data_IF_250258096234
#
_entry.id   IF_250258096234
#
_cell.length_a   1.000
_cell.length_b   1.000
_cell.length_c   1.000
_cell.angle_alpha   90.00
_cell.angle_beta   90.00
_cell.angle_gamma   90.00
#
_symmetry.space_group_name_H-M   'P 1'
#
loop_
_entity.id
_entity.type
_entity.pdbx_description
1 polymer ?
#
# COMPACT_ATOMS: atom_id res chain seq x y z
N UNK A 1 5.58 -15.69 53.15
CA UNK A 1 4.29 -15.13 52.83
C UNK A 1 3.97 -14.56 52.05
N UNK A 2 3.52 -15.69 50.66
CA UNK A 2 3.36 -15.05 49.44
C UNK A 2 2.14 -14.85 48.89
N UNK A 3 1.89 -13.87 48.90
CA UNK A 3 -0.13 -13.70 48.53
C UNK A 3 0.14 -14.24 46.84
N UNK A 4 -0.86 -14.97 46.32
CA UNK A 4 -1.39 -15.48 45.18
C UNK A 4 -2.24 -14.23 44.49
N UNK A 5 -2.27 -14.24 43.51
CA UNK A 5 -3.28 -13.04 42.75
C UNK A 5 -4.38 -13.91 42.58
N UNK A 6 -5.83 -12.92 43.12
CA UNK A 6 -7.06 -13.33 42.68
C UNK A 6 -7.51 -13.53 41.76
N UNK A 7 -8.22 -14.76 40.77
CA UNK A 7 -8.11 -15.55 39.85
C UNK A 7 -9.95 -14.15 39.49
N UNK A 8 -10.19 -13.78 38.42
CA UNK A 8 -11.02 -13.19 38.04
C UNK A 8 -12.27 -14.11 37.94
N UNK A 9 -13.48 -14.57 38.66
CA UNK A 9 -14.42 -15.08 37.89
C UNK A 9 -15.16 -14.18 37.14
N UNK A 10 -14.96 -14.70 35.84
CA UNK A 10 -16.31 -14.46 34.84
C UNK A 10 -17.38 -15.05 35.35
N UNK A 11 -19.31 -13.86 35.57
CA UNK A 11 -20.37 -14.62 35.84
C UNK A 11 -20.59 -15.78 34.95
N UNK A 12 -21.15 -16.68 35.06
CA UNK A 12 -21.97 -17.32 34.26
C UNK A 12 -23.48 -16.68 33.54
N UNK A 13 -23.29 -16.20 32.46
CA UNK A 13 -24.42 -15.99 31.56
C UNK A 13 -25.37 -16.94 31.25
N UNK A 14 -26.67 -17.06 31.70
CA UNK A 14 -28.11 -17.86 31.83
C UNK A 14 -27.99 -17.64 30.95
N UNK A 15 -28.00 -19.10 30.13
CA UNK A 15 -28.95 -19.12 28.48
C UNK A 15 -29.86 -20.04 28.59
N UNK A 16 -31.09 -18.87 28.13
CA UNK A 16 -32.09 -19.52 28.11
C UNK A 16 -32.83 -18.25 27.23
N UNK A 17 -33.02 -18.53 25.79
CA UNK A 17 -34.41 -17.84 25.11
C UNK A 17 -33.83 -16.37 24.37
N UNK A 18 -32.91 -16.62 23.32
CA UNK A 18 -32.88 -15.49 21.89
C UNK A 18 -31.89 -15.79 21.13
N UNK A 19 -31.83 -17.24 21.00
CA UNK A 19 -30.71 -17.37 20.03
C UNK A 19 -30.39 -16.90 18.66
N UNK A 20 -31.69 -16.37 18.35
CA UNK A 20 -31.39 -15.68 16.83
C UNK A 20 -31.12 -14.39 17.10
N UNK A 21 -31.59 -13.08 18.12
CA UNK A 21 -31.23 -12.44 18.05
C UNK A 21 -29.83 -12.04 18.46
N UNK A 22 -29.05 -12.77 19.52
CA UNK A 22 -28.02 -12.47 19.86
C UNK A 22 -27.03 -13.06 18.43
N UNK A 23 -27.12 -14.64 17.94
CA UNK A 23 -26.38 -14.93 17.20
C UNK A 23 -26.25 -13.94 15.66
N UNK A 24 -27.34 -13.41 15.74
CA UNK A 24 -27.43 -11.76 14.46
C UNK A 24 -26.70 -10.70 15.31
N UNK A 25 -26.44 -10.53 15.99
CA UNK A 25 -26.28 -9.39 16.97
C UNK A 25 -24.81 -9.47 16.38
N UNK A 26 -24.18 -10.54 17.22
CA UNK A 26 -22.68 -11.33 17.02
C UNK A 26 -22.11 -11.73 15.74
N UNK A 27 -23.19 -11.93 14.83
CA UNK A 27 -22.79 -12.04 13.86
C UNK A 27 -22.43 -11.00 12.97
N UNK A 28 -23.27 -9.93 12.93
CA UNK A 28 -23.32 -8.59 12.33
C UNK A 28 -22.10 -7.63 12.74
N UNK A 29 -21.47 -7.70 13.91
CA UNK A 29 -19.82 -7.49 14.72
C UNK A 29 -19.24 -8.23 14.30
N UNK A 30 -18.78 -9.40 14.11
CA UNK A 30 -17.80 -10.35 13.51
C UNK A 30 -18.27 -9.88 12.21
N UNK A 31 -18.64 -9.75 11.12
CA UNK A 31 -18.55 -9.37 9.97
C UNK A 31 -18.47 -8.02 9.51
N UNK A 32 -17.71 -7.31 10.55
CA UNK A 32 -17.60 -5.76 9.90
C UNK A 32 -15.93 -5.55 9.29
N UNK A 33 -15.47 -6.72 9.45
CA UNK A 33 -13.54 -6.37 8.80
C UNK A 33 -13.92 -7.24 7.17
N UNK A 34 -13.63 -6.62 6.35
CA UNK A 34 -13.89 -6.86 4.75
C UNK A 34 -12.25 -7.91 4.82
N UNK A 35 -12.39 -9.06 4.16
CA UNK A 35 -11.24 -9.87 4.06
C UNK A 35 -10.55 -8.94 2.85
N UNK A 36 -8.83 -9.22 3.44
CA UNK A 36 -8.14 -8.72 2.23
C UNK A 36 -7.18 -9.78 1.53
N UNK A 37 -6.02 -8.95 0.94
CA UNK A 37 -5.11 -10.01 -0.16
C UNK A 37 -4.02 -9.07 -0.06
N UNK A 38 -3.04 -9.83 0.33
CA UNK A 38 -1.89 -9.45 0.53
C UNK A 38 -0.79 -9.89 -0.26
N UNK A 39 0.12 -8.97 -1.20
CA UNK A 39 0.81 -9.50 -1.53
C UNK A 39 2.85 -9.18 -2.02
N UNK A 40 3.16 -8.44 -2.04
CA UNK A 40 4.37 -8.09 -2.49
C UNK A 40 4.74 -6.67 -1.56
N UNK A 41 5.65 -6.82 -0.67
CA UNK A 41 6.18 -5.49 0.05
C UNK A 41 7.11 -4.60 -0.48
N UNK A 42 6.51 -3.33 0.05
CA UNK A 42 6.82 -1.96 -0.88
C UNK A 42 7.35 -0.76 -0.09
N UNK A 43 8.53 -0.69 -0.75
CA UNK A 43 9.45 0.29 0.28
C UNK A 43 9.53 1.39 -1.00
N UNK A 44 8.70 3.04 -0.30
CA UNK A 44 9.45 4.22 -0.84
C UNK A 44 10.02 4.94 -0.06
N UNK A 45 11.53 5.32 -0.74
CA UNK A 45 12.20 6.05 -0.09
C UNK A 45 12.40 7.31 -0.63
N UNK A 46 12.36 8.44 0.08
CA UNK A 46 12.45 10.09 -0.99
C UNK A 46 13.88 10.55 -0.49
N UNK A 47 14.82 11.36 -1.09
CA UNK A 47 15.75 11.56 -0.80
C UNK A 47 16.19 13.07 -1.02
N UNK A 48 16.44 13.83 -0.72
CA UNK A 48 17.52 15.45 -1.09
C UNK A 48 18.99 14.60 -1.35
N UNK A 49 18.88 15.46 -2.53
CA UNK A 49 20.90 15.13 -2.68
C UNK A 49 21.69 16.48 -2.49
N UNK A 50 22.79 16.16 -1.90
CA UNK A 50 23.49 16.92 -1.28
C UNK A 50 24.49 17.82 -2.76
N UNK A 51 24.09 18.26 -3.58
CA UNK A 51 24.49 19.30 -4.92
C UNK A 51 25.82 19.94 -4.50
N UNK A 52 26.28 20.64 -2.99
CA UNK A 52 26.86 21.12 -3.43
C UNK A 52 28.01 20.61 -2.87
N UNK A 53 28.07 19.33 -2.13
CA UNK A 53 28.70 18.40 -1.68
C UNK A 53 29.73 17.04 -3.05
N UNK A 54 28.23 17.31 -3.32
CA UNK A 54 28.88 16.26 -5.12
C UNK A 54 29.94 17.20 -5.71
N UNK A 55 29.46 18.66 -5.99
CA UNK A 55 30.16 19.07 -7.10
C UNK A 55 31.55 19.84 -6.65
N UNK A 56 32.00 19.55 -5.26
CA UNK A 56 33.58 19.18 -4.75
C UNK A 56 33.97 18.49 -5.57
N UNK A 57 33.71 16.79 -5.71
CA UNK A 57 33.93 16.45 -6.33
C UNK A 57 35.05 15.86 -7.33
N UNK A 58 36.17 15.29 -7.41
CA UNK A 58 36.38 14.95 -9.27
C UNK A 58 35.44 14.67 -9.96
N UNK A 59 35.50 14.93 -11.23
CA UNK A 59 34.15 14.07 -12.34
C UNK A 59 34.73 12.51 -12.54
N UNK A 60 36.24 11.99 -12.13
CA UNK A 60 36.40 10.81 -11.83
C UNK A 60 35.82 10.37 -10.91
N UNK A 61 35.75 11.09 -9.82
CA UNK A 61 35.21 10.25 -8.72
C UNK A 61 33.53 10.14 -8.62
N UNK A 62 33.13 11.16 -9.01
CA UNK A 62 31.45 11.45 -9.35
C UNK A 62 30.99 10.26 -10.35
N UNK A 63 32.16 10.07 -12.01
CA UNK A 63 31.39 9.04 -12.27
C UNK A 63 31.79 7.40 -11.86
N UNK A 64 32.94 7.51 -11.11
CA UNK A 64 32.79 6.11 -10.16
C UNK A 64 32.16 5.54 -9.10
N UNK A 65 31.46 6.67 -8.30
CA UNK A 65 29.81 6.58 -7.35
C UNK A 65 28.58 6.18 -8.34
N UNK A 66 28.31 7.01 -9.47
CA UNK A 66 27.50 6.66 -10.05
C UNK A 66 27.53 5.28 -11.19
N UNK A 67 28.69 4.76 -11.09
CA UNK A 67 29.06 3.92 -12.02
C UNK A 67 28.51 2.66 -10.77
N UNK A 68 28.86 3.01 -9.16
CA UNK A 68 28.86 1.75 -8.30
C UNK A 68 27.50 1.91 -8.33
N UNK A 69 26.46 2.97 -8.08
CA UNK A 69 25.24 2.90 -7.24
C UNK A 69 24.51 2.37 -8.87
N UNK A 70 24.72 2.61 -10.14
CA UNK A 70 24.22 1.85 -10.55
C UNK A 70 24.38 0.17 -11.14
N UNK A 71 25.42 -0.03 -10.94
CA UNK A 71 25.76 -1.52 -10.46
C UNK A 71 24.70 -2.21 -9.78
N UNK A 72 24.34 -1.41 -8.58
CA UNK A 72 23.54 -2.12 -7.42
C UNK A 72 22.46 -2.13 -8.11
N UNK A 73 22.04 -1.05 -8.36
CA UNK A 73 20.28 -0.88 -9.02
C UNK A 73 19.62 -1.90 -10.62
N UNK A 74 21.20 -2.50 -11.02
CA UNK A 74 20.67 -2.55 -12.73
C UNK A 74 19.59 -3.61 -12.71
N UNK A 75 20.44 -4.67 -11.88
CA UNK A 75 19.64 -6.22 -11.77
C UNK A 75 18.21 -5.61 -11.60
N UNK A 76 18.17 -5.40 -9.97
CA UNK A 76 16.98 -5.15 -9.66
C UNK A 76 15.81 -4.24 -10.16
N UNK A 77 16.19 -3.17 -11.56
CA UNK A 77 15.46 -2.55 -12.44
C UNK A 77 14.70 -3.13 -13.42
N UNK A 78 16.16 -4.37 -13.92
CA UNK A 78 15.78 -5.30 -15.02
C UNK A 78 14.39 -6.25 -14.61
N UNK A 79 14.94 -6.96 -13.75
CA UNK A 79 13.76 -7.59 -13.06
C UNK A 79 12.08 -7.08 -12.92
N UNK A 80 12.23 -5.42 -12.73
CA UNK A 80 10.64 -4.89 -12.18
C UNK A 80 10.45 -4.54 -11.15
N UNK A 81 11.57 -5.07 -10.21
CA UNK A 81 11.29 -5.54 -8.43
C UNK A 81 12.11 -3.40 -8.28
N UNK A 82 12.95 -2.84 -8.88
CA UNK A 82 13.37 -1.93 -8.43
C UNK A 82 13.01 -0.87 -9.55
N UNK A 83 13.19 1.21 -8.88
CA UNK A 83 12.93 1.81 -9.90
C UNK A 83 13.17 3.54 -9.11
N UNK A 84 14.18 3.95 -10.16
CA UNK A 84 14.31 5.26 -9.57
C UNK A 84 13.90 6.20 -10.03
N UNK A 85 13.28 7.51 -9.71
CA UNK A 85 12.52 8.69 -10.18
C UNK A 85 13.39 9.76 -9.76
N UNK A 86 13.26 10.78 -10.72
CA UNK A 86 13.61 12.36 -10.24
C UNK A 86 12.13 12.67 -9.95
N UNK A 87 12.06 13.84 -8.54
CA UNK A 87 11.15 13.99 -8.15
C UNK A 87 11.25 15.42 -8.44
N UNK A 88 9.65 16.14 -8.81
CA UNK A 88 9.81 17.40 -9.15
C UNK A 88 9.08 18.05 -8.11
N UNK A 89 9.57 19.58 -7.66
CA UNK A 89 9.65 20.45 -6.38
C UNK A 89 10.64 20.00 -5.31
N UNK A 90 9.91 20.64 -4.00
CA UNK A 90 11.09 20.70 -3.44
C UNK A 90 10.85 19.43 -2.20
N UNK A 91 9.89 18.40 -2.41
CA UNK A 91 9.71 17.67 -1.29
C UNK A 91 10.78 16.62 -1.52
N UNK A 92 11.69 16.14 -2.10
CA UNK A 92 12.77 15.75 -2.40
C UNK A 92 13.72 15.68 -3.53
N UNK A 93 14.37 15.26 -4.07
CA UNK A 93 15.09 14.89 -5.50
C UNK A 93 15.00 13.49 -6.27
N UNK A 94 14.99 12.94 -5.40
CA UNK A 94 15.36 11.28 -5.88
C UNK A 94 14.35 10.74 -5.31
N UNK A 95 13.55 9.61 -5.57
CA UNK A 95 12.81 8.85 -5.21
C UNK A 95 13.09 7.11 -5.99
N UNK A 96 13.68 6.23 -4.82
CA UNK A 96 13.28 5.00 -4.92
C UNK A 96 11.73 4.28 -4.69
N UNK A 97 11.73 2.99 -5.44
CA UNK A 97 10.80 2.39 -5.44
C UNK A 97 11.02 1.15 -5.09
N UNK A 98 10.89 0.26 -3.95
CA UNK A 98 11.27 -1.35 -4.12
C UNK A 98 10.53 -2.34 -3.75
N UNK A 99 10.08 -3.29 -4.77
CA UNK A 99 8.97 -4.71 -4.61
C UNK A 99 9.59 -5.39 -4.45
N UNK A 100 9.26 -6.29 -3.26
CA UNK A 100 10.14 -7.25 -2.75
C UNK A 100 9.34 -8.13 -2.48
N UNK A 101 9.18 -10.25 -2.35
CA UNK A 101 8.84 -10.91 -1.82
C UNK A 101 8.82 -10.48 0.05
N UNK A 102 9.11 -9.87 0.33
CA UNK A 102 9.25 -9.88 1.94
C UNK A 102 10.14 -8.68 2.55
N UNK A 103 10.33 -8.25 3.79
CA UNK A 103 10.23 -7.01 4.20
C UNK A 103 12.08 -7.40 4.72
N UNK A 104 12.36 -8.78 4.90
CA UNK A 104 14.29 -9.05 4.83
C UNK A 104 14.84 -8.67 3.81
N UNK A 105 14.02 -9.14 2.35
CA UNK A 105 14.15 -8.75 1.20
C UNK A 105 14.28 -6.84 0.56
N UNK A 106 13.35 -6.14 1.44
CA UNK A 106 13.17 -4.92 1.24
C UNK A 106 14.58 -4.20 2.09
N UNK A 107 14.79 -4.84 3.05
CA UNK A 107 16.00 -4.61 4.45
C UNK A 107 17.40 -4.86 3.65
N UNK A 108 17.54 -5.83 3.04
CA UNK A 108 18.62 -6.47 1.95
C UNK A 108 18.83 -5.36 0.74
N UNK A 109 17.91 -4.96 0.17
CA UNK A 109 17.69 -3.68 -0.40
C UNK A 109 18.29 -2.26 -0.51
N UNK A 110 17.68 -1.71 0.58
CA UNK A 110 18.18 -0.62 1.58
C UNK A 110 19.66 -0.61 1.94
N UNK A 111 20.34 -1.86 2.40
CA UNK A 111 21.75 -2.05 3.02
C UNK A 111 22.58 -2.44 1.71
N UNK A 112 21.88 -2.78 0.87
CA UNK A 112 22.94 -2.73 -0.47
C UNK A 112 22.90 -1.23 -1.12
N UNK A 113 22.03 -0.79 -1.02
CA UNK A 113 22.23 1.24 -0.92
C UNK A 113 23.12 1.58 -0.13
N UNK A 114 22.53 1.53 0.79
CA UNK A 114 23.28 2.26 2.27
C UNK A 114 24.93 2.15 2.59
N UNK A 115 25.75 0.98 1.18
CA UNK A 115 26.93 0.65 1.79
C UNK A 115 27.44 0.88 0.55
N UNK A 116 26.99 2.30 -1.12
CA UNK A 116 27.31 2.22 -2.29
C UNK A 116 27.83 4.29 -1.81
N UNK A 117 29.05 4.39 -1.91
CA UNK A 117 29.32 5.44 -1.92
C UNK A 117 28.40 7.18 -2.29
N UNK A 118 27.33 6.43 -3.31
CA UNK A 118 26.34 7.22 -3.55
C UNK A 118 24.95 7.88 -1.94
N UNK A 119 25.27 7.19 -1.29
CA UNK A 119 24.62 6.89 0.00
C UNK A 119 24.75 8.59 0.77
N UNK A 120 26.68 8.30 1.17
CA UNK A 120 26.92 9.86 1.38
C UNK A 120 26.27 11.30 0.78
N UNK A 121 25.97 11.21 -0.32
CA UNK A 121 25.08 11.97 -1.07
C UNK A 121 23.56 12.16 -0.60
N UNK A 122 22.84 11.12 -0.17
CA UNK A 122 21.51 11.29 0.00
C UNK A 122 21.16 11.32 1.12
N UNK A 123 20.19 12.66 1.49
CA UNK A 123 19.88 12.90 2.68
C UNK A 123 18.35 12.54 2.57
N UNK A 124 17.89 11.37 3.82
CA UNK A 124 16.81 11.21 3.71
C UNK A 124 15.42 12.22 4.43
N UNK A 125 14.71 11.85 3.39
CA UNK A 125 13.48 13.03 3.60
C UNK A 125 11.88 12.23 4.25
N UNK A 126 11.41 11.28 3.31
CA UNK A 126 10.76 10.67 4.17
C UNK A 126 10.76 8.81 2.92
N UNK A 127 10.08 8.10 3.75
CA UNK A 127 9.92 6.51 3.41
C UNK A 127 8.66 6.13 3.54
N UNK A 128 7.96 5.24 3.02
CA UNK A 128 6.71 4.80 3.11
C UNK A 128 6.83 2.87 3.08
N UNK A 129 6.88 2.26 4.52
CA UNK A 129 6.66 0.91 4.23
C UNK A 129 5.06 0.23 4.02
N UNK A 130 5.06 -0.25 3.24
CA UNK A 130 3.89 -1.31 2.88
C UNK A 130 4.05 -2.54 2.49
N UNK A 131 2.53 -3.33 2.21
CA UNK A 131 2.44 -4.13 1.18
C UNK A 131 1.17 -4.05 0.23
N UNK A 132 1.52 -4.45 -1.03
CA UNK A 132 0.34 -4.60 -2.13
C UNK A 132 -1.18 -5.09 -1.24
N UNK A 133 -1.97 -4.41 -1.38
CA UNK A 133 -3.33 -5.04 -0.60
C UNK A 133 -4.62 -4.70 -1.77
N UNK A 134 -5.45 -6.10 -1.56
CA UNK A 134 -6.40 -5.80 -2.36
C UNK A 134 -7.81 -6.35 -1.47
N UNK A 135 -8.21 -5.10 -1.00
CA UNK A 135 -9.53 -5.33 0.11
C UNK A 135 -10.87 -6.13 -0.93
N UNK A 136 -11.12 -7.09 -0.90
CA UNK A 136 -12.01 -7.83 -0.86
C UNK A 136 -13.59 -7.34 -0.08
N UNK A 137 -13.92 -6.42 -0.61
CA UNK A 137 -15.20 -5.83 -0.12
C UNK A 137 -16.53 -7.02 -0.70
N UNK A 138 -16.88 -6.91 -2.16
CA UNK A 138 -18.04 -7.27 -2.59
C UNK A 138 -17.53 -8.78 -2.30
N UNK A 139 -16.81 -9.80 -2.47
CA UNK A 139 -16.40 -11.10 -2.04
C UNK A 139 -16.73 -11.04 -0.23
N UNK A 140 -16.42 -10.16 0.61
CA UNK A 140 -16.51 -10.70 1.71
C UNK A 140 -18.35 -10.62 1.80
N UNK A 141 -18.77 -9.74 1.77
CA UNK A 141 -20.62 -9.25 2.11
C UNK A 141 -20.88 -10.20 1.06
N UNK A 142 -20.61 -11.11 0.67
CA UNK A 142 -21.43 -12.23 -0.06
C UNK A 142 -20.98 -13.78 0.80
N UNK A 143 -19.41 -13.65 0.64
CA UNK A 143 -19.81 -15.05 1.52
C UNK A 143 -20.45 -14.84 2.92
N UNK A 144 -19.96 -13.97 3.43
CA UNK A 144 -20.46 -13.54 4.95
C UNK A 144 -22.63 -13.83 5.14
N UNK A 145 -23.06 -12.82 3.74
CA UNK A 145 -24.00 -13.57 3.59
C UNK A 145 -24.89 -14.74 3.46
N UNK A 146 -23.81 -15.67 2.85
CA UNK A 146 -23.89 -17.18 2.14
C UNK A 146 -23.99 -17.97 3.51
N UNK A 147 -23.01 -17.54 4.33
CA UNK A 147 -22.80 -18.37 5.78
C UNK A 147 -23.68 -18.31 6.55
N UNK A 148 -24.48 -17.30 6.69
CA UNK A 148 -25.56 -16.68 7.73
C UNK A 148 -27.05 -17.45 7.19
N UNK A 149 -27.16 -17.13 5.96
CA UNK A 149 -28.34 -18.02 5.49
C UNK A 149 -28.31 -19.31 5.64
N UNK A 150 -26.69 -20.29 5.81
CA UNK A 150 -27.16 -21.61 5.87
C UNK A 150 -27.16 -21.38 7.43
N UNK A 151 -27.44 -20.59 8.48
CA UNK A 151 -26.80 -20.70 9.80
C UNK A 151 -25.34 -21.46 10.30
N UNK A 152 -24.38 -21.49 9.52
CA UNK A 152 -22.72 -21.34 9.76
C UNK A 152 -22.25 -20.43 10.96
N UNK A 153 -22.06 -21.32 11.70
CA UNK A 153 -21.90 -19.87 12.99
C UNK A 153 -20.31 -19.13 12.71
N UNK A 154 -19.72 -18.01 12.73
CA UNK A 154 -18.93 -17.55 12.98
C UNK A 154 -18.00 -18.03 13.57
N UNK A 155 -16.57 -18.34 13.07
CA UNK A 155 -15.05 -19.26 13.61
C UNK A 155 -15.21 -20.25 13.51
N UNK A 156 -16.62 -20.87 13.36
CA UNK A 156 -16.40 -22.81 13.56
C UNK A 156 -15.75 -23.07 12.64
N UNK A 157 -15.50 -24.39 12.68
CA UNK A 157 -14.38 -25.30 10.85
C UNK A 157 -14.97 -25.04 9.84
N UNK A 158 -16.52 -25.18 9.59
CA UNK A 158 -16.86 -24.95 8.43
C UNK A 158 -17.02 -23.61 7.85
N UNK A 159 -16.79 -22.73 8.68
CA UNK A 159 -16.77 -21.24 8.92
C UNK A 159 -15.38 -21.02 7.99
N UNK A 160 -14.47 -21.14 9.17
CA UNK A 160 -12.97 -20.93 8.22
C UNK A 160 -12.31 -21.53 7.38
N UNK A 161 -13.04 -23.04 7.11
CA UNK A 161 -13.07 -23.21 6.26
C UNK A 161 -13.15 -22.69 4.71
N UNK A 162 -14.73 -22.55 4.66
CA UNK A 162 -15.32 -21.91 3.76
C UNK A 162 -14.54 -20.29 3.28
N UNK A 163 -14.30 -19.74 4.15
CA UNK A 163 -13.17 -18.59 4.18
C UNK A 163 -11.84 -18.68 3.72
N UNK A 164 -11.24 -19.47 3.32
CA UNK A 164 -9.84 -20.26 3.51
C UNK A 164 -9.92 -20.55 1.73
N UNK A 165 -10.96 -21.03 1.37
CA UNK A 165 -11.12 -21.52 0.25
C UNK A 165 -11.78 -20.54 -0.75
N UNK A 166 -12.65 -19.66 -0.58
CA UNK A 166 -12.41 -18.24 -0.86
C UNK A 166 -11.77 -17.42 -0.71
N UNK A 167 -10.54 -17.29 0.26
CA UNK A 167 -9.19 -16.52 0.05
C UNK A 167 -8.26 -17.26 -0.78
N UNK A 168 -8.46 -18.09 -1.23
CA UNK A 168 -7.15 -19.20 -2.02
C UNK A 168 -8.09 -18.74 -3.41
N UNK A 169 -9.15 -19.08 -3.84
CA UNK A 169 -9.62 -18.22 -4.78
C UNK A 169 -9.51 -17.51 -5.73
N UNK A 170 -9.88 -15.99 -4.98
CA UNK A 170 -9.33 -14.68 -4.93
C UNK A 170 -7.72 -14.58 -4.97
N UNK A 171 -7.16 -15.01 -4.49
CA UNK A 171 -5.46 -15.30 -4.14
C UNK A 171 -4.93 -15.70 -5.66
N UNK A 172 -5.34 -16.76 -6.00
CA UNK A 172 -4.86 -17.73 -7.64
C UNK A 172 -5.43 -16.19 -8.60
N UNK A 173 -7.11 -15.86 -8.40
CA UNK A 173 -7.22 -15.01 -9.37
C UNK A 173 -6.49 -13.51 -9.60
N UNK A 174 -6.17 -12.92 -8.69
CA UNK A 174 -5.77 -11.34 -8.23
C UNK A 174 -3.83 -11.63 -8.24
N UNK A 175 -3.13 -12.93 -8.31
CA UNK A 175 -2.18 -12.89 -8.51
C UNK A 175 -1.48 -11.99 -9.36
N UNK A 176 -1.44 -11.30 -10.69
CA UNK A 176 -1.19 -10.53 -10.98
C UNK A 176 -0.90 -9.16 -10.38
N UNK A 177 -1.84 -9.17 -9.93
CA UNK A 177 -2.37 -7.78 -9.20
C UNK A 177 -1.13 -7.86 -8.13
N UNK A 178 -0.96 -8.62 -7.20
CA UNK A 178 -1.07 -8.79 -5.62
C UNK A 178 0.65 -8.85 -6.26
N UNK A 179 1.24 -9.28 -7.27
CA UNK A 179 3.24 -9.83 -7.83
C UNK A 179 3.36 -8.85 -8.89
N UNK A 180 2.90 -7.87 -9.11
CA UNK A 180 3.36 -7.02 -10.08
C UNK A 180 4.45 -6.76 -10.34
N UNK A 181 4.84 -6.47 -11.45
CA UNK A 181 6.22 -5.92 -11.71
C UNK A 181 6.08 -4.47 -11.63
N UNK A 182 7.40 -3.71 -10.79
CA UNK A 182 7.00 -2.33 -11.06
C UNK A 182 6.84 -1.48 -12.83
N UNK A 183 5.44 -0.61 -13.12
CA UNK A 183 4.84 -0.33 -14.32
C UNK A 183 6.29 0.76 -15.20
N UNK A 184 6.82 0.26 -16.15
CA UNK A 184 7.86 1.27 -17.17
C UNK A 184 7.52 2.21 -17.65
N UNK A 185 6.40 2.99 -17.10
CA UNK A 185 5.81 4.07 -17.32
C UNK A 185 6.80 5.30 -16.85
N UNK A 186 6.94 6.55 -17.66
CA UNK A 186 7.38 7.73 -17.74
C UNK A 186 7.23 8.51 -16.54
N UNK A 187 6.08 8.71 -16.00
CA UNK A 187 5.74 9.47 -14.61
C UNK A 187 5.13 8.56 -13.92
N UNK A 188 5.63 8.53 -12.15
CA UNK A 188 5.03 8.16 -10.75
C UNK A 188 4.47 9.06 -10.25
N UNK A 189 3.02 8.77 -9.71
CA UNK A 189 2.34 9.88 -8.98
C UNK A 189 2.60 9.15 -7.43
N UNK A 190 2.87 9.26 -6.74
CA UNK A 190 2.61 8.60 -5.05
C UNK A 190 2.34 9.68 -4.33
N UNK A 191 1.46 8.93 -3.34
CA UNK A 191 0.76 9.44 -2.27
C UNK A 191 0.21 8.68 -0.87
N UNK A 192 0.46 8.85 0.30
CA UNK A 192 -0.05 8.12 1.27
C UNK A 192 -1.33 8.86 1.63
N UNK A 193 -2.14 7.96 2.19
CA UNK A 193 -3.80 8.60 2.74
C UNK A 193 -4.23 7.56 3.66
N UNK A 194 -5.08 8.03 4.07
CA UNK A 194 -6.12 7.81 5.72
C UNK A 194 -7.67 7.60 5.35
N UNK A 195 -8.04 6.68 5.62
CA UNK A 195 -9.27 6.43 6.21
C UNK A 195 -10.17 7.56 7.04
N UNK A 196 -11.05 8.65 7.47
CA UNK A 196 -11.41 9.41 8.66
C UNK A 196 -11.55 8.58 9.56
N UNK A 197 -11.41 8.90 10.83
CA UNK A 197 -11.57 8.31 12.39
C UNK A 197 -12.04 8.75 13.29
N UNK A 198 -12.73 10.12 12.59
CA UNK A 198 -13.14 11.36 13.51
C UNK A 198 -14.23 11.18 13.89
N UNK A 199 -14.80 11.79 15.19
CA UNK A 199 -16.21 11.51 15.87
C UNK A 199 -17.54 11.56 14.97
N UNK A 200 -17.46 12.85 14.29
CA UNK A 200 -18.86 12.22 13.22
C UNK A 200 -18.82 11.62 12.27
N UNK A 201 -17.21 11.55 11.61
CA UNK A 201 -17.13 10.87 10.07
C UNK A 201 -15.83 9.71 10.50
N UNK A 202 -16.39 8.66 10.93
CA UNK A 202 -15.65 7.07 10.68
C UNK A 202 -15.95 5.76 9.81
N UNK A 203 -15.05 5.60 9.00
CA UNK A 203 -15.21 4.89 8.29
C UNK A 203 -15.17 3.60 8.68
N UNK A 204 -14.18 3.04 9.75
CA UNK A 204 -14.81 1.65 10.41
C UNK A 204 -15.99 1.74 11.21
N UNK A 205 -16.77 2.63 11.32
CA UNK A 205 -17.89 2.55 12.04
C UNK A 205 -18.84 1.95 11.13
N UNK A 206 -18.68 2.26 9.66
CA UNK A 206 -19.97 2.24 8.90
C UNK A 206 -20.46 0.84 8.70
N UNK A 207 -21.67 0.07 8.73
CA UNK A 207 -21.85 -1.32 8.04
C UNK A 207 -21.18 -1.73 6.91
N UNK A 208 -20.11 -3.16 7.09
CA UNK A 208 -19.43 -3.60 5.71
C UNK A 208 -20.57 -3.37 4.44
N UNK A 209 -21.63 -3.50 4.29
CA UNK A 209 -22.43 -3.20 3.09
C UNK A 209 -22.63 -1.50 2.70
N UNK A 210 -22.43 -0.92 3.06
CA UNK A 210 -22.26 0.41 3.22
C UNK A 210 -21.27 0.74 2.59
N UNK A 211 -20.04 0.42 3.06
CA UNK A 211 -18.70 0.69 2.62
C UNK A 211 -18.28 -0.51 1.21
N UNK A 212 -18.67 -1.61 1.35
CA UNK A 212 -18.91 -2.06 -0.04
C UNK A 212 -19.47 -1.27 -1.16
N UNK A 213 -20.83 -0.70 -1.35
CA UNK A 213 -21.11 0.22 -1.81
C UNK A 213 -20.61 1.39 -2.34
N UNK A 214 -19.77 2.32 -1.46
CA UNK A 214 -19.31 3.35 -1.41
C UNK A 214 -17.85 2.67 -2.33
N UNK A 215 -17.13 1.72 -2.19
CA UNK A 215 -16.38 1.71 -2.47
C UNK A 215 -16.40 0.89 -3.99
N UNK A 216 -17.63 -0.14 -4.38
CA UNK A 216 -18.09 0.27 -5.83
C UNK A 216 -17.70 1.10 -6.66
N UNK A 217 -18.47 2.13 -6.11
CA UNK A 217 -18.96 3.66 -7.02
C UNK A 217 -17.54 4.34 -7.13
N UNK A 218 -16.32 4.24 -6.25
CA UNK A 218 -15.04 4.73 -5.95
C UNK A 218 -14.60 4.04 -7.01
N UNK A 219 -14.49 2.90 -7.19
CA UNK A 219 -13.63 1.54 -8.52
C UNK A 219 -14.33 2.15 -9.76
N UNK A 220 -15.84 2.19 -9.89
CA UNK A 220 -16.03 2.83 -11.10
C UNK A 220 -15.82 4.39 -12.01
N UNK A 221 -15.36 4.82 -10.87
CA UNK A 221 -14.23 6.33 -11.58
C UNK A 221 -12.93 5.85 -11.89
N UNK A 222 -12.47 4.91 -10.92
CA UNK A 222 -10.91 4.55 -11.34
C UNK A 222 -11.27 3.94 -12.85
N UNK A 223 -12.08 2.64 -12.74
CA UNK A 223 -12.31 2.35 -14.42
C UNK A 223 -12.30 3.23 -15.28
N UNK A 224 -12.77 4.23 -15.32
CA UNK A 224 -12.85 5.38 -16.38
C UNK A 224 -11.59 5.32 -16.95
N UNK A 225 -10.54 5.58 -16.10
CA UNK A 225 -8.72 5.54 -16.33
C UNK A 225 -8.17 4.50 -17.14
N UNK A 226 -9.14 3.12 -16.76
CA UNK A 226 -8.12 1.92 -17.54
C UNK A 226 -7.36 2.24 -18.48
N UNK A 227 -6.29 1.62 -19.03
CA UNK A 227 -5.83 1.98 -20.20
C UNK A 227 -4.76 3.37 -20.27
N UNK A 228 -5.31 4.28 -19.23
CA UNK A 228 -4.49 4.97 -19.05
C UNK A 228 -3.51 5.96 -17.62
N UNK A 229 -3.91 5.51 -16.80
CA UNK A 229 -3.43 5.01 -15.18
C UNK A 229 -3.35 3.71 -15.24
N UNK A 230 -2.07 3.16 -14.75
CA UNK A 230 -1.92 2.37 -13.79
C UNK A 230 -1.64 2.26 -12.38
N UNK A 231 -2.72 1.44 -11.61
CA UNK A 231 -2.50 1.95 -10.60
C UNK A 231 -2.52 0.56 -8.92
N UNK A 232 -1.49 0.74 -8.53
CA UNK A 232 -1.31 -0.31 -7.16
C UNK A 232 -1.61 0.64 -6.29
N UNK A 233 -2.12 -0.09 -4.94
CA UNK A 233 -2.71 0.41 -4.07
C UNK A 233 -1.89 -0.96 -2.78
N UNK A 234 -1.41 -0.18 -2.06
CA UNK A 234 -0.68 -0.75 -0.73
C UNK A 234 -0.96 -0.37 0.93
N UNK A 235 -1.64 -0.93 1.41
CA UNK A 235 -1.56 -1.26 2.87
C UNK A 235 -0.71 -1.28 3.44
N UNK A 236 -1.10 -0.40 4.82
CA UNK A 236 0.24 0.14 5.89
C UNK A 236 0.31 -0.04 7.21
N UNK A 237 -1.35 -0.42 7.23
CA UNK A 237 -2.18 -0.21 8.87
C UNK A 237 -0.90 -1.08 9.47
N UNK A 238 0.31 -0.57 11.02
CA UNK A 238 0.86 -1.19 11.33
C UNK A 238 2.11 -1.42 11.16
N UNK A 239 2.05 -0.53 9.91
CA UNK A 239 3.64 -0.42 9.46
C UNK A 239 4.14 1.06 9.01
N UNK A 240 3.22 1.85 8.96
CA UNK A 240 3.55 3.27 9.10
C UNK A 240 2.33 4.33 9.63
N UNK A 241 3.03 5.24 9.20
CA UNK A 241 2.02 6.90 10.35
C UNK A 241 0.70 6.51 8.86
N UNK A 242 0.68 6.32 7.97
CA UNK A 242 -0.76 6.47 7.17
C UNK A 242 -1.06 4.93 6.37
N UNK A 243 -2.23 4.71 6.41
CA UNK A 243 -3.19 3.44 6.23
C UNK A 243 -2.86 2.86 5.10
N UNK A 244 -2.67 3.77 3.90
CA UNK A 244 -2.63 2.99 2.81
C UNK A 244 -1.95 4.48 1.42
N UNK A 245 -1.06 3.75 0.73
CA UNK A 245 -0.33 3.75 -0.09
C UNK A 245 -0.82 3.84 -1.35
N UNK A 246 -0.79 4.93 -2.63
CA UNK A 246 -1.48 5.07 -3.98
C UNK A 246 -0.47 5.60 -4.86
N UNK A 247 -0.02 4.35 -5.51
CA UNK A 247 0.74 4.43 -6.57
C UNK A 247 0.22 4.53 -7.86
N UNK A 248 -0.09 5.97 -8.85
CA UNK A 248 -0.18 5.93 -10.30
C UNK A 248 0.78 6.38 -11.22
N UNK A 249 0.62 5.21 -12.19
CA UNK A 249 2.32 5.34 -13.31
C UNK A 249 1.18 5.35 -14.43
N UNK A 250 1.66 6.80 -15.84
CA UNK A 250 0.99 7.00 -16.83
C UNK A 250 2.14 7.52 -17.45
N UNK A 251 1.95 7.75 -18.72
CA UNK A 251 2.94 8.29 -19.98
C UNK A 251 2.72 9.90 -19.74
N UNK A 252 1.61 10.54 -18.89
CA UNK A 252 1.06 11.89 -18.97
C UNK A 252 0.95 12.02 -17.68
N UNK A 253 1.31 13.50 -17.45
CA UNK A 253 0.79 13.52 -15.48
C UNK A 253 -0.61 14.33 -15.76
N UNK A 254 -1.13 14.99 -16.83
CA UNK A 254 -2.05 15.55 -16.43
C UNK A 254 -2.84 14.70 -16.22
N UNK A 255 -3.07 13.26 -16.60
CA UNK A 255 -3.71 12.30 -16.17
C UNK A 255 -4.53 12.13 -14.80
N UNK A 256 -3.25 12.34 -13.91
CA UNK A 256 -3.18 12.25 -12.49
C UNK A 256 -3.96 13.10 -11.66
N UNK A 257 -4.26 14.27 -12.17
CA UNK A 257 -5.05 15.33 -12.13
C UNK A 257 -6.29 15.24 -12.09
N UNK A 258 -6.50 14.99 -13.49
CA UNK A 258 -8.27 14.65 -14.14
C UNK A 258 -8.56 13.48 -12.96
N UNK A 259 -7.75 12.24 -12.84
CA UNK A 259 -8.15 10.71 -12.09
C UNK A 259 -8.40 11.44 -10.85
N UNK A 260 -7.74 12.18 -9.99
CA UNK A 260 -7.76 12.62 -8.75
C UNK A 260 -8.80 13.77 -8.49
N UNK A 261 -9.03 14.54 -9.13
CA UNK A 261 -9.97 15.67 -9.02
C UNK A 261 -11.09 15.10 -9.65
N UNK A 262 -11.55 14.18 -10.13
CA UNK A 262 -12.84 13.25 -10.64
C UNK A 262 -12.85 12.75 -9.04
N UNK A 263 -12.50 11.64 -8.66
CA UNK A 263 -12.14 11.01 -7.28
C UNK A 263 -12.19 11.78 -6.15
N UNK A 264 -12.60 13.23 -6.29
CA UNK A 264 -12.95 14.34 -5.06
C UNK A 264 -14.26 14.37 -5.21
N UNK A 265 -14.68 14.19 -5.95
CA UNK A 265 -16.21 14.37 -5.72
C UNK A 265 -17.60 13.15 -5.83
N UNK A 266 -16.35 11.17 -5.82
CA UNK A 266 -17.40 10.53 -5.32
C UNK A 266 -17.33 10.65 -3.57
N UNK A 267 -18.52 10.29 -2.93
CA UNK A 267 -18.44 9.95 -1.41
C UNK A 267 -17.39 9.31 -0.73
N UNK A 268 -17.34 8.46 -1.06
CA UNK A 268 -15.85 7.98 -0.22
C UNK A 268 -14.87 9.20 -0.20
N UNK A 269 -14.05 9.37 -1.01
CA UNK A 269 -13.01 10.32 -0.92
C UNK A 269 -13.48 11.62 -0.19
N UNK A 270 -14.63 12.45 -0.91
CA UNK A 270 -14.92 13.51 -0.46
C UNK A 270 -15.39 13.55 1.32
N UNK A 271 -15.40 12.65 1.45
CA UNK A 271 -16.41 12.53 2.99
C UNK A 271 -15.04 11.45 4.05
N UNK A 272 -14.46 10.79 3.42
CA UNK A 272 -13.57 10.08 4.26
C UNK A 272 -12.65 9.40 4.29
N UNK A 273 -11.71 10.51 3.29
CA UNK A 273 -10.68 10.23 2.35
C UNK A 273 -9.62 11.36 3.39
N UNK A 274 -8.18 11.37 3.69
CA UNK A 274 -7.60 12.56 4.44
C UNK A 274 -5.93 12.21 2.99
N UNK A 275 -5.43 12.77 2.93
CA UNK A 275 -4.56 12.47 1.85
C UNK A 275 -2.89 12.71 2.30
N UNK A 276 -2.23 12.36 2.32
CA UNK A 276 -0.76 12.84 3.17
C UNK A 276 0.01 13.89 1.57
N UNK A 277 1.15 14.09 1.52
CA UNK A 277 2.00 14.44 0.47
C UNK A 277 1.93 13.87 -1.10
N UNK A 278 1.98 14.33 -1.89
CA UNK A 278 1.85 14.30 -3.53
C UNK A 278 3.27 13.93 -3.64
N UNK A 279 3.88 13.06 -3.82
CA UNK A 279 5.57 12.71 -5.01
C UNK A 279 5.35 12.88 -6.38
N UNK A 280 5.55 13.27 -7.09
CA UNK A 280 5.44 13.56 -8.91
C UNK A 280 6.99 13.04 -8.82
N UNK A 281 7.40 11.90 -9.49
CA UNK A 281 8.61 11.92 -10.08
C UNK A 281 8.50 11.15 -11.83
N UNK A 282 9.53 11.76 -12.31
CA UNK A 282 9.91 11.35 -13.65
C UNK A 282 10.97 9.92 -13.93
N UNK A 283 10.53 8.70 -14.75
CA UNK A 283 11.38 7.70 -14.43
C UNK A 283 13.37 7.83 -14.92
N UNK A 284 13.69 7.97 -14.04
CA UNK A 284 15.05 7.80 -14.52
C UNK A 284 16.06 6.68 -14.31
N UNK A 285 16.16 5.83 -15.66
CA UNK A 285 16.10 4.58 -15.75
C UNK A 285 17.64 4.80 -14.88
N UNK A 286 18.38 3.65 -14.66
CA UNK A 286 19.41 3.44 -13.99
C UNK A 286 20.38 3.55 -14.53
N UNK A 287 20.42 2.95 -16.12
CA UNK A 287 21.82 3.64 -17.06
C UNK A 287 21.74 4.77 -17.30
N UNK A 288 20.63 5.84 -16.86
CA UNK A 288 21.13 7.34 -17.19
C UNK A 288 21.07 7.95 -15.74
N UNK A 289 21.27 7.09 -14.32
CA UNK A 289 21.82 7.80 -13.36
C UNK A 289 22.80 8.50 -13.17
N UNK A 290 23.83 8.65 -14.16
CA UNK A 290 24.86 9.12 -14.80
C UNK A 290 24.34 10.63 -14.96
N UNK A 291 23.39 10.86 -16.12
CA UNK A 291 23.01 11.74 -16.68
C UNK A 291 22.94 12.50 -15.70
N UNK A 292 21.55 11.99 -14.80
CA UNK A 292 20.83 12.45 -13.37
C UNK A 292 22.18 13.34 -12.48
N UNK A 293 23.06 12.71 -12.42
CA UNK A 293 24.18 13.37 -11.74
C UNK A 293 24.86 14.40 -12.11
N UNK A 294 24.20 14.60 -13.41
CA UNK A 294 25.67 15.92 -14.50
C UNK A 294 26.88 15.20 -14.85
N UNK A 295 27.21 13.78 -14.73
CA UNK A 295 28.27 13.41 -15.05
C UNK A 295 28.08 12.09 -16.07
N UNK A 296 28.38 12.63 -17.62
CA UNK A 296 28.54 11.71 -18.87
C UNK A 296 30.09 10.73 -18.98
#
# INVERSE_FOLDING_TARGET
MTQAPASLVFPELSFMASSNSAVQALSAELHAVPLTLEGLSVLHQMFRFRWPEWRRLSQSRQQEIAREAAAVLSAPEEAGQSAVYSLLGHKGDLMLVHFRDSFDELNAAELQLNRTALQDYLEPMHSYLSVIELGLYDSSVKLFRQLAERGVAPQSEEWNREVEDTMERQRQAMRPRLYPKIPDSHYLCFYPMDRKRGEQKNWYTLPIEERQRQMEEHGMVGRRYAGKVQQIITGSIGFDDWEWGVDLFAPEPLVFKKLIYEMRFDHVSAVYAAFGQFFVGLRCPVQKLGEWLGVS
#
